data_IF_889024237636
#
_entry.id   IF_889024237636
#
_cell.length_a   1.000
_cell.length_b   1.000
_cell.length_c   1.000
_cell.angle_alpha   90.00
_cell.angle_beta   90.00
_cell.angle_gamma   90.00
#
_symmetry.space_group_name_H-M   'P 1'
#
loop_
_entity.id
_entity.type
_entity.pdbx_description
1 polymer ?
#
# COMPACT_ATOMS: atom_id res chain seq x y z
N UNK A 1 -25.30 49.80 2.62
CA UNK A 1 -24.95 48.74 3.82
C UNK A 1 -24.17 47.86 3.41
N UNK A 2 -22.92 47.81 2.58
CA UNK A 2 -22.34 46.92 1.93
C UNK A 2 -21.83 45.76 3.10
N UNK A 3 -22.42 44.10 2.39
CA UNK A 3 -21.93 43.19 2.93
C UNK A 3 -21.02 43.06 2.46
N UNK A 4 -19.77 42.34 2.90
CA UNK A 4 -18.80 41.77 2.43
C UNK A 4 -18.73 40.64 2.77
N UNK A 5 -19.43 39.44 1.95
CA UNK A 5 -19.20 37.63 2.09
C UNK A 5 -18.10 37.45 2.20
N UNK A 6 -17.22 37.48 3.03
CA UNK A 6 -15.90 36.65 3.23
C UNK A 6 -16.02 35.20 2.72
N UNK A 7 -15.08 35.28 1.53
CA UNK A 7 -14.87 33.50 1.30
C UNK A 7 -14.06 33.04 1.98
N UNK A 8 -14.39 32.34 2.90
CA UNK A 8 -13.44 31.44 3.75
C UNK A 8 -12.63 30.66 2.80
N UNK A 9 -11.65 30.87 2.78
CA UNK A 9 -10.49 29.73 2.36
C UNK A 9 -10.36 29.05 3.25
N UNK A 10 -11.38 28.13 3.31
CA UNK A 10 -10.42 27.03 4.30
C UNK A 10 -9.59 26.04 3.82
N UNK A 11 -8.11 25.97 4.56
CA UNK A 11 -7.50 24.99 4.51
C UNK A 11 -7.86 23.66 4.44
N UNK A 12 -7.57 23.18 3.21
CA UNK A 12 -7.81 21.48 3.31
C UNK A 12 -7.41 21.04 3.98
N UNK A 13 -8.24 19.68 4.89
CA UNK A 13 -8.29 19.37 5.95
C UNK A 13 -7.33 18.56 6.38
N UNK A 14 -6.58 18.47 7.81
CA UNK A 14 -5.35 18.09 8.12
C UNK A 14 -5.68 16.77 7.68
N UNK A 15 -4.43 15.48 7.39
CA UNK A 15 -5.01 14.00 7.47
C UNK A 15 -4.83 13.73 8.91
N UNK A 16 -5.48 12.50 9.12
CA UNK A 16 -6.04 11.74 10.25
C UNK A 16 -4.57 11.42 11.07
N UNK A 17 -4.56 10.22 9.64
CA UNK A 17 -3.25 9.11 9.32
C UNK A 17 -1.84 9.91 9.90
N UNK A 18 -0.72 9.41 10.99
CA UNK A 18 0.05 9.95 11.24
C UNK A 18 1.15 9.66 10.23
N UNK A 19 2.11 10.65 10.25
CA UNK A 19 3.26 10.86 8.90
C UNK A 19 4.03 9.03 9.11
N UNK A 20 3.90 8.61 7.88
CA UNK A 20 4.43 7.26 7.48
C UNK A 20 5.91 7.06 7.50
N UNK A 21 6.39 6.03 8.20
CA UNK A 21 7.96 5.57 8.10
C UNK A 21 8.42 5.29 6.89
N UNK A 22 9.75 5.69 6.80
CA UNK A 22 10.39 5.53 5.46
C UNK A 22 10.67 4.45 5.44
N UNK A 23 11.17 3.95 4.31
CA UNK A 23 11.65 2.60 4.58
C UNK A 23 12.43 2.96 3.01
N UNK A 24 14.05 2.10 3.04
CA UNK A 24 14.75 0.96 1.85
C UNK A 24 14.69 -0.13 2.15
N UNK A 25 15.58 -0.15 1.18
CA UNK A 25 15.53 -1.63 0.49
C UNK A 25 15.83 -2.63 1.51
N UNK A 26 17.33 -2.62 2.70
CA UNK A 26 17.58 -2.51 3.62
C UNK A 26 16.91 -3.13 4.76
N UNK A 27 15.74 -1.76 5.14
CA UNK A 27 14.92 -1.86 5.92
C UNK A 27 14.08 -3.04 5.41
N UNK A 28 13.13 -2.68 4.32
CA UNK A 28 12.61 -4.03 3.80
C UNK A 28 12.86 -5.07 3.93
N UNK A 29 13.89 -5.62 3.16
CA UNK A 29 14.19 -6.74 3.48
C UNK A 29 14.20 -7.18 4.84
N UNK A 30 14.71 -6.85 6.10
CA UNK A 30 14.86 -6.50 7.42
C UNK A 30 13.14 -7.24 7.64
N UNK A 31 12.31 -6.18 7.55
CA UNK A 31 10.63 -6.33 7.15
C UNK A 31 10.75 -7.78 7.15
N UNK A 32 10.57 -7.81 5.89
CA UNK A 32 10.04 -9.68 5.36
C UNK A 32 10.52 -10.33 6.26
N UNK A 33 11.90 -10.39 6.73
CA UNK A 33 12.82 -11.33 7.14
C UNK A 33 12.19 -11.81 8.99
N UNK A 34 11.43 -10.61 9.44
CA UNK A 34 10.93 -10.36 10.86
C UNK A 34 9.68 -11.04 10.77
N UNK A 35 8.53 -11.68 9.27
CA UNK A 35 7.53 -11.86 9.50
C UNK A 35 7.37 -13.30 9.75
N UNK A 36 7.17 -14.34 10.20
CA UNK A 36 6.63 -15.72 10.06
C UNK A 36 5.41 -15.83 9.54
N UNK A 37 5.00 -15.31 8.50
CA UNK A 37 3.93 -15.29 8.38
C UNK A 37 3.97 -15.05 6.29
N UNK A 38 3.67 -15.43 5.34
CA UNK A 38 3.47 -15.39 3.93
C UNK A 38 3.18 -13.75 3.98
N UNK A 39 3.79 -12.82 2.67
CA UNK A 39 3.30 -11.61 2.84
C UNK A 39 3.05 -11.10 1.64
N UNK A 40 2.31 -10.55 1.41
CA UNK A 40 1.17 -9.48 0.40
C UNK A 40 1.76 -7.83 0.69
N UNK A 41 2.82 -7.53 -0.07
CA UNK A 41 3.18 -6.58 -0.40
C UNK A 41 2.43 -5.69 -1.56
N UNK A 42 1.47 -4.50 -1.09
CA UNK A 42 0.86 -3.32 -2.78
C UNK A 42 1.61 -2.37 -2.35
N UNK A 43 2.15 -1.75 -3.45
CA UNK A 43 3.26 -0.73 -3.98
C UNK A 43 1.95 0.06 -4.65
N UNK A 44 1.68 1.17 -4.50
CA UNK A 44 0.25 2.34 -4.02
C UNK A 44 0.83 3.69 -4.61
N UNK A 45 0.65 4.92 -5.11
CA UNK A 45 0.31 6.36 -4.76
C UNK A 45 -0.76 7.05 -4.56
N UNK A 46 -0.77 8.13 -4.16
CA UNK A 46 -2.28 8.62 -3.73
C UNK A 46 -2.81 9.23 -5.11
N UNK A 47 -1.81 9.69 -5.59
CA UNK A 47 -2.43 10.05 -6.95
C UNK A 47 -2.11 9.37 -8.45
N UNK A 48 -2.25 8.01 -8.07
CA UNK A 48 -2.57 6.45 -9.06
C UNK A 48 -3.86 6.41 -9.01
N UNK A 49 -4.70 6.56 -9.67
CA UNK A 49 -6.02 6.13 -10.05
C UNK A 49 -6.13 4.23 -9.98
N UNK A 50 -5.72 3.92 -10.72
CA UNK A 50 -5.60 2.33 -10.52
C UNK A 50 -5.85 1.91 -9.22
N UNK A 51 -4.69 2.12 -8.37
CA UNK A 51 -3.92 2.30 -7.11
C UNK A 51 -5.77 2.38 -6.25
N UNK A 52 -6.02 4.02 -5.98
CA UNK A 52 -7.43 3.84 -6.07
C UNK A 52 -8.83 3.04 -5.86
N UNK A 53 -8.59 2.08 -7.27
CA UNK A 53 -9.76 1.55 -7.56
C UNK A 53 -9.37 -0.05 -6.97
N UNK A 54 -8.13 -0.58 -6.68
CA UNK A 54 -7.80 -1.39 -6.21
C UNK A 54 -8.14 -1.47 -4.80
N UNK A 55 -7.63 -0.91 -3.82
CA UNK A 55 -7.56 0.07 -2.49
C UNK A 55 -9.19 -1.00 -1.46
N UNK A 56 -9.86 -1.06 -1.94
CA UNK A 56 -10.79 -1.50 -1.10
C UNK A 56 -11.16 -3.24 -1.38
N UNK A 57 -10.21 -3.29 -2.07
CA UNK A 57 -9.76 -5.55 -2.44
C UNK A 57 -9.03 -5.56 -1.21
N UNK A 58 -7.74 -5.07 -1.27
CA UNK A 58 -6.93 -4.74 -0.12
C UNK A 58 -7.31 -5.22 1.19
N UNK A 59 -8.34 -3.88 1.32
CA UNK A 59 -9.10 -3.97 2.80
C UNK A 59 -9.79 -5.15 2.72
N UNK A 60 -10.53 -5.34 1.93
CA UNK A 60 -11.35 -6.84 1.91
C UNK A 60 -10.81 -8.36 2.19
N UNK A 61 -9.78 -8.26 1.47
CA UNK A 61 -8.86 -9.17 1.89
C UNK A 61 -7.55 -9.49 3.30
N UNK A 62 -7.18 -8.10 3.83
CA UNK A 62 -6.87 -8.16 4.93
C UNK A 62 -7.93 -8.28 5.92
N UNK A 63 -8.97 -8.19 6.35
CA UNK A 63 -10.24 -8.36 7.12
C UNK A 63 -10.55 -10.34 6.80
N UNK A 64 -10.02 -10.52 5.82
CA UNK A 64 -10.19 -11.85 5.54
C UNK A 64 -9.30 -12.98 6.26
N UNK A 65 -8.21 -12.21 5.85
CA UNK A 65 -6.67 -13.59 5.92
C UNK A 65 -5.54 -12.88 7.12
N UNK A 66 -5.56 -11.51 7.22
CA UNK A 66 -4.74 -10.76 7.79
C UNK A 66 -4.51 -11.84 9.27
N UNK A 67 -5.07 -12.93 10.13
CA UNK A 67 -4.44 -14.01 10.56
C UNK A 67 -3.32 -14.92 10.32
N UNK A 68 -3.25 -14.92 8.64
CA UNK A 68 -2.46 -15.97 7.82
C UNK A 68 -1.53 -15.34 6.97
N UNK A 69 -1.39 -13.72 6.82
CA UNK A 69 -0.71 -13.48 5.83
C UNK A 69 -0.56 -12.05 5.97
N UNK A 70 0.36 -11.48 5.90
CA UNK A 70 0.92 -10.05 6.51
C UNK A 70 0.45 -9.39 5.17
N UNK A 71 0.10 -8.20 5.24
CA UNK A 71 -0.26 -7.32 4.31
C UNK A 71 0.65 -6.35 4.39
N UNK A 72 1.21 -5.64 3.28
CA UNK A 72 2.33 -3.85 3.44
C UNK A 72 1.73 -3.71 2.45
N UNK A 73 1.68 -2.03 2.80
CA UNK A 73 1.58 -0.88 1.75
C UNK A 73 2.86 -0.37 1.39
N UNK A 74 3.66 -0.08 0.11
CA UNK A 74 4.48 1.00 0.31
C UNK A 74 4.15 2.01 -0.49
N UNK A 75 4.24 3.55 -0.12
CA UNK A 75 3.69 4.67 -0.76
C UNK A 75 4.82 4.79 -1.89
N UNK A 76 4.94 4.73 -2.99
CA UNK A 76 5.86 5.18 -4.18
C UNK A 76 5.79 6.70 -4.58
N UNK A 77 6.87 7.41 -4.55
CA UNK A 77 6.87 8.72 -5.46
C UNK A 77 5.76 9.52 -4.89
N UNK A 78 5.54 9.63 -3.98
CA UNK A 78 4.32 10.47 -3.48
C UNK A 78 4.73 11.86 -2.53
N UNK A 79 3.87 12.85 -1.94
CA UNK A 79 3.89 13.66 -0.81
C UNK A 79 3.13 12.78 0.35
N UNK A 80 4.03 12.91 1.50
CA UNK A 80 3.61 12.44 3.02
C UNK A 80 2.13 12.75 3.15
N UNK A 81 1.80 14.35 2.80
CA UNK A 81 0.30 14.54 2.59
C UNK A 81 -0.49 13.96 1.96
N UNK A 82 -0.72 13.34 0.63
CA UNK A 82 -1.15 12.97 0.14
C UNK A 82 -1.53 11.20 0.39
N UNK A 83 -0.20 10.94 0.73
CA UNK A 83 -0.20 9.35 0.94
C UNK A 83 -1.31 9.35 2.48
N UNK A 84 -1.57 10.03 3.57
CA UNK A 84 -1.88 10.04 4.35
C UNK A 84 -3.70 10.38 3.89
N UNK A 85 -4.07 11.10 3.39
CA UNK A 85 -5.41 11.58 2.68
C UNK A 85 -5.95 10.61 2.17
N UNK A 86 -4.87 9.40 1.48
CA UNK A 86 -5.09 8.21 0.64
C UNK A 86 -5.81 7.46 1.74
N UNK A 87 -4.96 7.25 2.68
CA UNK A 87 -4.80 6.05 3.68
C UNK A 87 -6.54 6.36 5.00
N UNK A 88 -6.43 7.50 5.08
CA UNK A 88 -7.83 8.21 5.60
C UNK A 88 -8.98 8.14 5.35
N UNK A 89 -9.06 7.73 3.13
CA UNK A 89 -10.28 7.82 2.42
C UNK A 89 -10.28 6.29 2.27
N UNK A 90 -9.71 5.46 2.26
CA UNK A 90 -9.51 4.10 2.48
C UNK A 90 -9.41 2.85 3.23
N UNK A 91 -9.16 3.47 4.41
CA UNK A 91 -9.19 2.92 5.52
C UNK A 91 -8.50 1.64 5.59
N UNK A 92 -7.07 1.62 5.15
CA UNK A 92 -6.52 0.39 5.06
C UNK A 92 -5.38 -0.27 6.40
N UNK A 93 -5.90 -1.34 7.13
CA UNK A 93 -5.87 -1.38 8.47
C UNK A 93 -4.60 -1.80 8.67
N UNK A 94 -3.42 -2.08 7.39
CA UNK A 94 -2.52 -2.76 8.01
C UNK A 94 -1.24 -1.54 7.55
N UNK A 95 0.40 -2.29 8.37
CA UNK A 95 1.11 -1.65 7.59
C UNK A 95 1.41 -0.46 6.94
N UNK A 96 2.08 0.67 6.76
CA UNK A 96 2.14 1.46 5.73
C UNK A 96 3.51 2.29 5.43
N UNK A 97 4.37 2.25 4.49
CA UNK A 97 5.66 2.42 4.66
C UNK A 97 6.05 3.70 3.41
N UNK A 98 6.88 4.85 3.72
CA UNK A 98 6.49 5.96 2.65
C UNK A 98 8.12 5.61 1.87
N UNK A 99 8.31 5.03 0.50
CA UNK A 99 9.15 5.35 -0.49
C UNK A 99 9.43 7.12 -1.00
N UNK A 100 10.24 7.83 -0.57
CA UNK A 100 9.66 9.10 -1.39
C UNK A 100 10.73 8.94 -2.88
N UNK A 101 11.48 8.37 -3.13
CA UNK A 101 12.89 7.99 -4.03
C UNK A 101 12.03 6.83 -5.18
N UNK A 102 11.06 6.18 -4.60
CA UNK A 102 10.72 5.28 -5.27
C UNK A 102 11.36 3.95 -5.78
N UNK A 103 12.56 3.52 -4.75
CA UNK A 103 13.69 2.51 -4.86
C UNK A 103 13.87 1.47 -4.17
N UNK A 104 12.71 1.20 -3.19
CA UNK A 104 12.91 0.42 -2.12
C UNK A 104 12.67 -1.05 -2.81
N UNK A 105 11.73 -1.00 -4.01
CA UNK A 105 11.63 -2.54 -4.14
C UNK A 105 11.70 -2.01 -5.92
N UNK A 106 12.93 -1.67 -5.89
CA UNK A 106 13.12 -1.75 -7.36
C UNK A 106 14.21 -3.25 -7.68
N UNK A 107 14.53 -3.95 -7.02
CA UNK A 107 15.60 -4.61 -6.89
C UNK A 107 13.78 -6.31 -7.02
N UNK A 108 12.76 -6.21 -6.65
CA UNK A 108 12.09 -7.31 -7.11
C UNK A 108 11.89 -7.06 -8.44
N UNK A 109 11.74 -6.16 -9.29
CA UNK A 109 11.85 -5.76 -10.56
C UNK A 109 9.96 -4.94 -10.20
N UNK A 110 9.21 -4.98 -12.15
CA UNK A 110 8.36 -4.12 -11.98
C UNK A 110 8.57 -2.63 -12.27
N UNK A 111 7.49 -1.67 -12.63
CA UNK A 111 7.91 -0.46 -13.31
C UNK A 111 6.65 0.00 -12.59
N UNK A 112 6.59 1.50 -12.54
CA UNK A 112 5.22 2.34 -11.86
C UNK A 112 4.33 1.80 -11.30
N UNK A 113 3.22 2.02 -10.61
CA UNK A 113 2.33 1.72 -9.84
C UNK A 113 1.32 1.75 -10.15
N UNK A 114 0.14 0.69 -9.86
CA UNK A 114 0.02 -0.16 -9.14
C UNK A 114 0.75 -1.48 -9.08
N UNK A 115 1.12 -1.72 -7.84
CA UNK A 115 1.99 -3.43 -8.22
C UNK A 115 1.88 -4.05 -6.62
N UNK A 116 1.67 -5.27 -7.00
CA UNK A 116 1.43 -6.52 -5.83
C UNK A 116 2.76 -7.55 -5.96
N UNK A 117 3.80 -7.82 -4.56
CA UNK A 117 4.45 -8.64 -4.68
C UNK A 117 3.68 -9.81 -3.75
N UNK A 118 4.03 -10.88 -3.78
CA UNK A 118 3.84 -12.37 -3.16
C UNK A 118 4.81 -12.80 -2.83
N UNK A 119 5.12 -13.02 -1.23
CA UNK A 119 5.91 -13.86 -0.78
C UNK A 119 5.56 -14.15 0.09
N UNK A 120 6.08 -16.01 0.25
CA UNK A 120 6.43 -17.28 0.86
C UNK A 120 6.66 -16.42 2.56
N UNK A 121 6.75 -17.63 3.10
CA UNK A 121 7.06 -17.08 4.90
C UNK A 121 8.68 -17.33 5.16
N UNK A 122 9.52 -17.54 3.91
CA UNK A 122 10.31 -17.34 3.93
C UNK A 122 11.41 -16.60 3.07
N UNK A 123 10.84 -15.33 2.69
CA UNK A 123 10.92 -14.54 2.09
C UNK A 123 11.12 -14.47 0.52
N UNK A 124 10.95 -15.77 0.10
CA UNK A 124 10.58 -15.99 -1.85
C UNK A 124 9.64 -14.95 -2.19
N UNK A 125 10.17 -14.21 -3.41
CA UNK A 125 9.04 -14.07 -4.16
C UNK A 125 8.39 -15.11 -5.33
N UNK A 126 7.45 -15.15 -5.06
CA UNK A 126 6.80 -16.13 -5.98
C UNK A 126 5.89 -15.86 -7.33
N UNK A 127 5.42 -14.21 -7.02
CA UNK A 127 4.85 -13.86 -8.29
C UNK A 127 4.34 -12.48 -8.09
N UNK A 128 4.91 -11.11 -8.95
CA UNK A 128 4.44 -9.98 -9.23
C UNK A 128 3.46 -9.65 -10.13
N UNK A 129 2.54 -8.75 -9.82
CA UNK A 129 1.32 -8.41 -10.49
C UNK A 129 1.79 -7.30 -10.71
N UNK A 130 1.63 -6.87 -11.99
CA UNK A 130 1.49 -5.15 -12.37
C UNK A 130 0.71 -4.47 -13.06
N UNK A 131 0.07 -3.37 -12.49
CA UNK A 131 -0.78 -3.04 -12.72
C UNK A 131 -2.02 -3.15 -11.88
N UNK A 132 -3.56 -2.58 -11.62
CA UNK A 132 -4.05 -3.20 -10.89
C UNK A 132 -4.41 -4.43 -10.84
N UNK A 133 -4.84 -4.67 -9.78
CA UNK A 133 -5.38 -6.51 -9.55
C UNK A 133 -6.57 -6.44 -9.43
N UNK A 134 -7.60 -7.71 -10.13
CA UNK A 134 -8.90 -8.17 -9.21
C UNK A 134 -8.75 -9.02 -8.87
N UNK A 135 -9.80 -9.02 -7.73
CA UNK A 135 -10.74 -9.63 -7.17
C UNK A 135 -10.40 -11.10 -7.38
N UNK A 136 -10.34 -11.97 -8.65
CA UNK A 136 -9.81 -13.05 -9.36
C UNK A 136 -8.87 -13.60 -8.92
N UNK A 137 -8.20 -12.63 -9.59
CA UNK A 137 -6.59 -12.86 -9.34
C UNK A 137 -5.54 -13.09 -7.78
N UNK A 138 -6.32 -11.76 -6.75
CA UNK A 138 -5.91 -11.64 -5.66
C UNK A 138 -6.24 -12.65 -5.10
N UNK A 139 -7.49 -13.51 -5.13
CA UNK A 139 -8.04 -14.63 -4.58
C UNK A 139 -7.01 -16.02 -5.02
N UNK A 140 -6.48 -16.02 -6.27
CA UNK A 140 -6.21 -17.06 -6.25
C UNK A 140 -4.38 -17.00 -5.75
N UNK A 141 -3.42 -15.71 -6.25
CA UNK A 141 -2.26 -15.67 -4.91
C UNK A 141 -2.05 -15.94 -3.37
N UNK A 142 -3.55 -15.61 -2.98
CA UNK A 142 -3.93 -15.91 -1.82
C UNK A 142 -3.58 -17.61 -1.13
N UNK A 143 -4.52 -18.00 -2.62
CA UNK A 143 -4.89 -19.28 -2.40
C UNK A 143 -3.00 -19.99 -2.57
N UNK A 144 -2.71 -19.46 -3.37
CA UNK A 144 -1.59 -20.23 -3.81
C UNK A 144 -0.36 -20.29 -2.49
N UNK A 145 -0.43 -18.97 -1.48
CA UNK A 145 0.35 -18.26 -0.50
C UNK A 145 0.46 -19.35 0.62
N UNK A 146 -1.13 -19.73 0.92
CA UNK A 146 -1.95 -20.46 2.25
C UNK A 146 -1.26 -21.94 1.96
N UNK A 147 -1.28 -22.23 0.42
CA UNK A 147 -1.11 -23.58 0.43
C UNK A 147 0.15 -24.47 0.12
N UNK A 148 1.08 -23.67 0.20
CA UNK A 148 2.83 -23.44 0.57
C UNK A 148 3.07 -24.25 1.75
#
# INVERSE_FOLDING_TARGET
MLVVAACGTGDPPEPITPPLPEIDLAGFQQLLAQLDQPAIVNVWASWCLPCRAEAPLFQAAHTQHSQDIAFLGIDYDDSQRGARLFLDEFDLPFPHYYDPDGTTIAEYGGIGVPRTYFFTSTDQLIYTHNGAIDQATLALHIDELLNR
#
